data_IF_949829900901
#
_entry.id   IF_949829900901
#
_cell.length_a   1.000
_cell.length_b   1.000
_cell.length_c   1.000
_cell.angle_alpha   90.00
_cell.angle_beta   90.00
_cell.angle_gamma   90.00
#
_symmetry.space_group_name_H-M   'P 1'
#
loop_
_entity.id
_entity.type
_entity.pdbx_description
1 polymer ?
#
# COMPACT_ATOMS: atom_id res chain seq x y z
N UNK A 1 -8.96 8.67 -15.83
CA UNK A 1 -7.72 8.18 -15.78
C UNK A 1 -7.24 9.21 -14.33
N UNK A 2 -8.56 10.18 -13.90
CA UNK A 2 -7.99 10.71 -12.63
C UNK A 2 -8.43 9.90 -11.48
N UNK A 3 -9.13 8.81 -11.64
CA UNK A 3 -9.24 7.74 -10.44
C UNK A 3 -7.97 6.52 -10.56
N UNK A 4 -7.00 6.38 -11.65
CA UNK A 4 -5.76 5.91 -11.21
C UNK A 4 -5.16 6.60 -10.35
N UNK A 5 -4.41 7.76 -11.00
CA UNK A 5 -3.72 8.69 -10.14
C UNK A 5 -4.12 8.74 -8.88
N UNK A 6 -5.26 8.73 -8.07
CA UNK A 6 -5.64 8.77 -7.05
C UNK A 6 -5.34 7.67 -6.20
N UNK A 7 -5.94 6.20 -6.75
CA UNK A 7 -4.88 4.88 -6.33
C UNK A 7 -3.60 4.92 -5.97
N UNK A 8 -3.11 4.91 -7.71
CA UNK A 8 -1.54 5.13 -7.74
C UNK A 8 -0.83 6.17 -6.45
N UNK A 9 -1.10 7.51 -6.31
CA UNK A 9 -0.79 8.10 -5.42
C UNK A 9 -0.78 7.82 -3.57
N UNK A 10 -2.04 7.19 -3.45
CA UNK A 10 -2.51 6.16 -2.28
C UNK A 10 -1.70 5.05 -2.29
N UNK A 11 -1.32 4.31 -2.82
CA UNK A 11 -0.35 3.49 -3.19
C UNK A 11 0.78 3.84 -2.38
N UNK A 12 1.29 4.69 -3.50
CA UNK A 12 2.46 5.16 -3.24
C UNK A 12 2.57 5.70 -1.74
N UNK A 13 2.22 6.10 -1.09
CA UNK A 13 1.84 6.84 0.47
C UNK A 13 2.09 5.47 1.25
N UNK A 14 1.45 4.43 1.09
CA UNK A 14 1.55 3.04 1.92
C UNK A 14 2.07 2.15 1.83
N UNK A 15 3.28 2.33 0.72
CA UNK A 15 4.45 1.36 0.49
C UNK A 15 5.40 2.46 1.20
N UNK A 16 5.53 3.86 0.53
CA UNK A 16 6.52 4.78 1.97
C UNK A 16 6.65 4.73 3.48
N UNK A 17 5.00 4.73 3.96
CA UNK A 17 5.14 4.46 4.98
C UNK A 17 5.56 3.24 5.65
N UNK A 18 5.06 2.25 5.61
CA UNK A 18 5.93 0.96 5.83
C UNK A 18 7.22 0.89 5.26
N UNK A 19 8.02 1.38 4.90
CA UNK A 19 8.97 0.85 4.52
C UNK A 19 9.71 1.62 5.42
N UNK A 20 8.98 3.13 5.92
CA UNK A 20 10.36 3.72 6.90
C UNK A 20 9.68 3.12 8.68
N UNK A 21 8.78 2.52 8.45
CA UNK A 21 8.39 1.93 10.02
C UNK A 21 9.42 0.88 9.68
N UNK A 22 9.69 0.14 8.76
CA UNK A 22 10.29 -1.03 8.85
C UNK A 22 12.25 -0.67 8.77
N UNK A 23 12.63 0.67 7.91
CA UNK A 23 13.83 1.30 7.80
C UNK A 23 14.45 1.50 9.74
N UNK A 24 13.09 2.02 10.18
CA UNK A 24 13.14 2.15 11.70
C UNK A 24 13.94 1.43 12.21
N UNK A 25 13.59 -0.21 12.13
CA UNK A 25 13.65 -1.49 12.99
C UNK A 25 13.08 -1.62 14.13
N UNK A 26 11.83 -1.06 14.79
CA UNK A 26 11.49 -0.96 15.29
C UNK A 26 10.21 -2.06 15.47
N UNK A 27 9.69 -1.65 13.69
CA UNK A 27 8.70 -2.30 13.86
C UNK A 27 8.94 -3.56 12.33
N UNK A 28 8.46 -4.68 12.55
CA UNK A 28 8.79 -6.07 11.85
C UNK A 28 7.74 -6.40 10.75
N UNK A 29 7.80 -7.27 9.87
CA UNK A 29 6.96 -7.85 8.99
C UNK A 29 5.50 -8.55 9.46
N UNK A 30 5.75 -8.80 11.02
CA UNK A 30 4.75 -9.91 12.02
C UNK A 30 4.38 -8.84 12.59
N UNK A 31 4.39 -7.29 12.47
CA UNK A 31 3.67 -6.36 13.88
C UNK A 31 2.53 -6.28 12.96
N UNK A 32 1.61 -6.08 13.65
CA UNK A 32 0.17 -5.76 13.55
C UNK A 32 0.13 -4.64 12.69
N UNK A 33 -0.03 -4.04 12.32
CA UNK A 33 0.51 -2.51 12.45
C UNK A 33 0.96 -2.67 10.39
N UNK A 34 2.07 -3.38 10.62
CA UNK A 34 3.19 -3.60 9.19
C UNK A 34 1.92 -4.54 8.08
N UNK A 35 1.23 -5.52 8.72
CA UNK A 35 0.68 -6.51 8.49
C UNK A 35 -0.58 -5.72 8.06
N UNK A 36 -1.01 -4.65 8.64
CA UNK A 36 -2.18 -3.86 8.29
C UNK A 36 -2.04 -2.91 6.81
N UNK A 37 -0.85 -2.22 6.75
CA UNK A 37 -0.23 -1.75 6.01
C UNK A 37 -0.09 -2.41 4.82
N UNK A 38 0.32 -3.43 4.48
CA UNK A 38 0.12 -4.65 3.47
C UNK A 38 -0.74 -5.16 2.99
N UNK A 39 -1.64 -5.48 3.85
CA UNK A 39 -3.26 -5.71 3.28
C UNK A 39 -3.72 -4.71 2.57
N UNK A 40 -3.77 -3.13 3.12
CA UNK A 40 -3.91 -2.01 2.07
C UNK A 40 -3.47 -1.70 0.85
N UNK A 41 -2.40 -2.50 0.97
CA UNK A 41 -0.93 -1.66 -0.27
C UNK A 41 -1.89 -2.82 -1.02
N UNK A 42 -1.91 -4.28 -1.18
CA UNK A 42 -2.39 -5.42 -1.67
C UNK A 42 -3.95 -4.82 -1.80
N UNK A 43 -5.02 -4.44 -1.15
CA UNK A 43 -6.47 -3.85 -1.77
C UNK A 43 -6.12 -2.93 -2.62
N UNK A 44 -5.66 -1.79 -2.86
CA UNK A 44 -5.24 -1.01 -3.65
C UNK A 44 -5.11 -1.39 -4.90
N UNK A 45 -3.41 -2.07 -4.83
CA UNK A 45 -3.08 -3.20 -6.23
C UNK A 45 -4.45 -3.91 -6.87
N UNK A 46 -5.53 -4.36 -5.78
CA UNK A 46 -5.94 -5.13 -7.09
C UNK A 46 -6.99 -4.32 -7.31
N UNK A 47 -7.80 -3.32 -6.25
CA UNK A 47 -8.40 -1.99 -7.12
C UNK A 47 -7.97 -1.90 -8.27
N UNK A 48 -6.43 -1.79 -8.25
CA UNK A 48 -5.86 -0.87 -9.78
C UNK A 48 -5.92 -1.58 -10.79
N UNK A 49 -5.97 -3.12 -10.28
CA UNK A 49 -6.15 -4.53 -11.56
C UNK A 49 -7.43 -4.53 -12.03
N UNK A 50 -8.39 -4.67 -11.06
CA UNK A 50 -9.70 -4.88 -11.78
C UNK A 50 -10.24 -3.44 -12.11
N UNK A 51 -9.79 -2.01 -11.84
CA UNK A 51 -10.36 -1.26 -13.11
C UNK A 51 -9.82 -1.30 -14.47
N UNK A 52 -8.76 -1.74 -14.35
CA UNK A 52 -7.73 -1.98 -15.62
C UNK A 52 -8.40 -3.07 -16.07
N UNK A 53 -9.37 -3.86 -15.96
CA UNK A 53 -9.43 -4.79 -17.01
C UNK A 53 -11.25 -4.13 -17.63
N UNK A 54 -11.39 -4.39 -18.87
CA UNK A 54 -12.89 -3.71 -19.56
C UNK A 54 -13.40 -4.79 -19.56
#
# INVERSE_FOLDING_TARGET
TEQYEQVDQQLGVLIEHRDTLLQTGTYTHSDALIQELERRIQEAMKRKSSSSRP
#
